data_IF_653629626297
#
_entry.id   IF_653629626297
#
_cell.length_a   1.000
_cell.length_b   1.000
_cell.length_c   1.000
_cell.angle_alpha   90.00
_cell.angle_beta   90.00
_cell.angle_gamma   90.00
#
_symmetry.space_group_name_H-M   'P 1'
#
loop_
_entity.id
_entity.type
_entity.pdbx_description
1 polymer ?
#
# COMPACT_ATOMS: atom_id res chain seq x y z
N UNK A 1 0.56 -17.27 12.59
CA UNK A 1 1.75 -17.76 12.45
C UNK A 1 2.41 -16.93 10.81
N UNK A 2 1.91 -16.42 10.25
CA UNK A 2 2.22 -16.67 8.45
C UNK A 2 2.81 -15.33 8.61
N UNK A 3 2.75 -14.04 9.89
CA UNK A 3 2.87 -12.77 9.99
C UNK A 3 4.49 -13.08 11.19
N UNK A 4 3.79 -13.29 12.17
CA UNK A 4 4.95 -13.59 12.99
C UNK A 4 6.00 -14.33 13.33
N UNK A 5 5.30 -15.72 12.72
CA UNK A 5 6.50 -17.07 12.87
C UNK A 5 7.33 -16.85 12.83
N UNK A 6 8.67 -17.31 13.22
CA UNK A 6 10.09 -17.31 13.04
C UNK A 6 11.14 -18.78 13.91
N UNK A 7 11.20 -19.63 12.77
CA UNK A 7 12.43 -20.44 12.84
C UNK A 7 13.53 -19.98 12.64
N UNK A 8 14.49 -20.52 13.58
CA UNK A 8 15.89 -20.11 12.67
C UNK A 8 16.31 -21.44 11.74
N UNK A 9 16.74 -20.67 10.71
CA UNK A 9 16.85 -21.27 9.37
C UNK A 9 16.00 -22.06 8.82
N UNK A 10 14.73 -23.03 9.18
CA UNK A 10 13.53 -23.18 8.26
C UNK A 10 12.27 -22.01 7.80
N UNK A 11 12.01 -20.79 8.79
CA UNK A 11 10.75 -20.30 8.55
C UNK A 11 10.78 -19.06 9.26
N UNK A 12 10.47 -17.61 8.19
CA UNK A 12 10.41 -16.31 8.62
C UNK A 12 9.28 -15.80 8.28
N UNK A 13 8.34 -15.75 9.18
CA UNK A 13 6.53 -14.45 8.36
C UNK A 13 7.40 -13.45 8.13
N UNK A 14 5.85 -12.97 6.84
CA UNK A 14 6.53 -11.73 6.27
C UNK A 14 6.50 -10.52 7.32
N UNK A 15 6.31 -10.16 9.01
CA UNK A 15 6.49 -8.86 9.74
C UNK A 15 6.82 -10.12 10.74
N UNK A 16 8.11 -10.75 11.51
CA UNK A 16 8.24 -11.18 12.77
C UNK A 16 7.94 -10.56 13.59
N UNK A 17 9.09 -9.08 13.61
CA UNK A 17 9.35 -7.91 14.47
C UNK A 17 8.11 -7.32 15.12
N UNK A 18 7.03 -7.17 13.98
CA UNK A 18 5.80 -6.11 14.04
C UNK A 18 4.71 -6.26 15.64
N UNK A 19 4.39 -5.88 16.33
CA UNK A 19 3.79 -5.98 17.65
C UNK A 19 2.04 -6.46 17.45
N UNK A 20 1.75 -7.21 18.06
CA UNK A 20 0.38 -7.73 17.65
C UNK A 20 -0.27 -7.63 18.80
N UNK A 21 -1.82 -7.38 18.27
CA UNK A 21 -3.19 -7.57 19.19
C UNK A 21 -3.81 -8.95 18.84
N UNK A 22 -4.44 -9.87 19.48
CA UNK A 22 -5.30 -10.70 19.05
C UNK A 22 -6.82 -10.84 19.42
N UNK A 23 -7.63 -10.63 18.75
CA UNK A 23 -8.92 -10.01 19.23
C UNK A 23 -9.58 -11.85 18.15
N UNK A 24 -10.77 -12.41 19.53
CA UNK A 24 -12.09 -13.39 19.17
C UNK A 24 -13.05 -12.73 18.79
N UNK A 25 -13.48 -12.82 17.47
CA UNK A 25 -14.67 -12.42 17.29
C UNK A 25 -16.06 -13.72 16.77
N UNK A 26 -14.69 -15.06 16.40
CA UNK A 26 -15.55 -16.28 16.37
C UNK A 26 -16.25 -17.17 17.22
N UNK A 27 -17.27 -17.15 17.20
CA UNK A 27 -17.89 -18.42 18.20
C UNK A 27 -18.05 -19.52 17.40
N UNK A 28 -17.36 -20.68 17.38
CA UNK A 28 -16.65 -21.94 16.57
C UNK A 28 -17.67 -22.83 16.45
N UNK A 29 -18.70 -22.79 17.52
CA UNK A 29 -19.95 -23.90 17.62
C UNK A 29 -21.05 -23.07 16.78
N UNK A 30 -21.57 -21.90 16.37
CA UNK A 30 -22.24 -20.68 15.75
C UNK A 30 -21.98 -20.17 14.66
N UNK A 31 -22.84 -19.92 13.58
CA UNK A 31 -22.46 -19.02 12.84
C UNK A 31 -23.58 -17.90 12.99
N UNK A 32 -23.53 -16.85 13.52
CA UNK A 32 -24.57 -15.70 13.69
C UNK A 32 -24.08 -14.46 13.61
N UNK A 33 -25.38 -13.35 13.00
CA UNK A 33 -25.16 -11.80 12.88
C UNK A 33 -24.15 -11.24 14.25
N UNK A 34 -24.33 -12.31 15.53
CA UNK A 34 -23.41 -11.51 16.87
C UNK A 34 -21.88 -11.39 16.38
N UNK A 35 -21.40 -12.14 15.16
CA UNK A 35 -20.13 -12.22 15.40
C UNK A 35 -19.68 -11.25 14.06
N UNK A 36 -20.84 -10.72 13.20
CA UNK A 36 -20.19 -9.30 12.48
C UNK A 36 -20.41 -8.02 13.90
N UNK A 37 -20.87 -7.91 14.46
CA UNK A 37 -21.04 -6.90 15.68
C UNK A 37 -19.52 -7.37 16.95
N UNK A 38 -19.11 -8.78 17.31
CA UNK A 38 -17.88 -8.55 18.06
C UNK A 38 -16.70 -8.42 16.92
N UNK A 39 -16.96 -8.47 15.82
CA UNK A 39 -15.87 -8.34 14.99
C UNK A 39 -15.34 -6.61 14.43
N UNK A 40 -16.82 -5.58 14.42
CA UNK A 40 -16.51 -4.15 14.64
C UNK A 40 -16.28 -3.53 16.10
N UNK A 41 -16.46 -4.17 17.20
CA UNK A 41 -16.17 -3.78 18.48
C UNK A 41 -14.36 -4.46 18.68
N UNK A 42 -14.22 -5.20 17.85
CA UNK A 42 -12.30 -5.58 17.71
C UNK A 42 -11.82 -5.00 16.94
N UNK A 43 -12.93 -4.04 15.93
CA UNK A 43 -12.14 -3.34 15.07
C UNK A 43 -12.07 -1.89 15.81
N UNK A 44 -13.55 -1.09 16.36
CA UNK A 44 -13.17 0.01 17.49
C UNK A 44 -12.16 -0.40 18.31
N UNK A 45 -11.38 -1.35 19.33
CA UNK A 45 -10.90 -0.99 19.88
C UNK A 45 -9.45 -1.65 19.62
N UNK A 46 -9.19 -2.23 18.54
CA UNK A 46 -7.54 -1.97 17.58
C UNK A 46 -7.51 -0.58 17.48
N UNK A 47 -8.63 0.45 16.93
CA UNK A 47 -8.45 1.72 16.46
C UNK A 47 -7.87 2.80 17.60
N UNK A 48 -8.61 2.38 19.09
CA UNK A 48 -7.93 3.06 20.15
C UNK A 48 -6.85 2.71 20.70
N UNK A 49 -6.37 1.09 20.01
CA UNK A 49 -4.95 0.73 20.58
C UNK A 49 -3.83 1.41 19.15
N UNK A 50 -4.12 2.05 18.47
CA UNK A 50 -2.96 3.01 17.44
C UNK A 50 -2.66 1.60 16.80
N UNK A 51 -3.60 0.81 16.20
CA UNK A 51 -3.14 -0.65 15.48
C UNK A 51 -3.30 -0.02 13.66
N UNK A 52 -2.08 -0.39 13.02
CA UNK A 52 -2.08 0.08 11.86
C UNK A 52 -2.68 -0.52 10.87
N UNK A 53 -2.64 -2.13 11.04
CA UNK A 53 -3.28 -3.52 10.12
C UNK A 53 -3.70 -4.24 10.83
N UNK A 54 -5.07 -4.26 10.11
CA UNK A 54 -6.18 -5.15 11.22
C UNK A 54 -5.93 -6.45 9.91
N UNK A 55 -5.03 -7.73 10.05
CA UNK A 55 -5.53 -8.89 9.64
C UNK A 55 -7.02 -9.45 9.58
N UNK A 56 -8.03 -9.89 8.34
CA UNK A 56 -9.32 -10.75 8.88
C UNK A 56 -8.87 -11.80 7.83
N UNK A 57 -9.30 -13.23 8.65
CA UNK A 57 -9.44 -14.12 7.63
C UNK A 57 -11.09 -14.61 7.44
N UNK A 58 -11.69 -14.12 7.62
CA UNK A 58 -12.78 -14.62 7.79
C UNK A 58 -14.12 -13.86 7.28
N UNK A 59 -15.24 -14.02 6.63
CA UNK A 59 -16.10 -13.75 5.94
C UNK A 59 -17.63 -13.82 6.20
N UNK A 60 -18.50 -13.24 6.07
CA UNK A 60 -20.28 -13.50 6.49
C UNK A 60 -20.51 -13.29 5.02
N UNK A 61 -21.55 -14.93 4.68
CA UNK A 61 -22.65 -14.82 3.61
C UNK A 61 -23.78 -15.86 4.57
N UNK A 62 -23.72 -16.22 5.19
CA UNK A 62 -24.55 -17.55 5.39
C UNK A 62 -24.49 -17.80 7.31
N UNK A 63 -25.85 -18.01 7.10
CA UNK A 63 -26.02 -18.23 8.99
C UNK A 63 -27.13 -18.91 9.20
N UNK A 64 -26.64 -19.93 10.77
CA UNK A 64 -27.58 -20.46 11.01
C UNK A 64 -28.91 -20.81 10.85
N UNK A 65 -29.21 -19.53 11.22
CA UNK A 65 -31.05 -19.23 10.81
C UNK A 65 -30.29 -18.53 8.72
N UNK A 66 -31.44 -18.98 8.73
CA UNK A 66 -31.10 -18.60 6.93
C UNK A 66 -31.92 -17.35 6.73
N UNK A 67 -32.86 -16.71 7.58
CA UNK A 67 -33.30 -15.29 7.18
C UNK A 67 -32.42 -14.05 7.50
N UNK A 68 -31.35 -14.35 8.07
CA UNK A 68 -29.97 -13.80 8.75
C UNK A 68 -29.38 -13.63 7.59
N UNK A 69 -28.75 -15.02 6.63
CA UNK A 69 -28.14 -14.70 5.50
C UNK A 69 -28.24 -13.52 4.58
N UNK A 70 -26.97 -13.41 4.22
CA UNK A 70 -26.41 -12.56 2.69
C UNK A 70 -26.91 -13.30 1.72
N UNK A 71 -27.95 -12.04 0.98
CA UNK A 71 -27.45 -12.27 -0.62
C UNK A 71 -26.48 -11.87 -1.51
N UNK A 72 -26.47 -12.44 -2.41
CA UNK A 72 -25.17 -11.95 -3.53
C UNK A 72 -25.21 -9.95 -3.98
N UNK A 73 -26.95 -9.91 -3.35
CA UNK A 73 -26.73 -8.40 -3.60
C UNK A 73 -26.67 -7.32 -2.75
N UNK A 74 -26.41 -8.36 -1.47
CA UNK A 74 -25.95 -7.40 -0.19
C UNK A 74 -24.61 -7.11 -0.27
N UNK A 75 -23.47 -7.59 -1.32
CA UNK A 75 -21.85 -7.50 -1.54
C UNK A 75 -21.72 -6.52 -2.19
N UNK A 76 -22.20 -5.01 -1.44
CA UNK A 76 -22.11 -3.56 -2.41
C UNK A 76 -21.52 -2.92 -1.51
N UNK A 77 -20.65 -3.82 -0.18
CA UNK A 77 -19.58 -3.12 0.12
C UNK A 77 -20.57 -1.56 1.57
N UNK A 78 -21.95 -2.07 1.33
CA UNK A 78 -22.51 -0.84 2.04
C UNK A 78 -23.82 -1.56 3.30
N UNK A 79 -24.60 -2.41 2.82
CA UNK A 79 -25.45 -3.19 3.12
C UNK A 79 -25.03 -3.98 4.42
N UNK A 80 -24.23 -5.21 4.38
CA UNK A 80 -23.94 -5.21 5.65
C UNK A 80 -23.24 -4.83 6.65
N UNK A 81 -23.69 -4.95 8.23
CA UNK A 81 -23.47 -4.48 9.01
C UNK A 81 -22.02 -4.42 9.25
N UNK A 82 -21.10 -5.50 9.17
CA UNK A 82 -19.77 -5.53 9.21
C UNK A 82 -19.01 -4.62 7.89
N UNK A 83 -19.70 -4.87 7.14
CA UNK A 83 -18.94 -3.95 5.65
C UNK A 83 -18.99 -2.49 6.47
N UNK A 84 -20.42 -1.70 7.15
CA UNK A 84 -20.14 -0.66 7.30
C UNK A 84 -19.28 -0.36 8.43
N UNK A 85 -18.92 -1.70 9.46
CA UNK A 85 -18.04 -1.18 10.15
C UNK A 85 -16.68 -1.30 9.87
N UNK A 86 -16.05 -1.81 8.55
CA UNK A 86 -14.74 -1.92 8.38
C UNK A 86 -14.34 -0.34 7.37
N UNK A 87 -15.78 0.05 6.92
CA UNK A 87 -15.70 0.84 6.26
C UNK A 87 -15.18 2.47 7.36
N UNK A 88 -16.13 2.02 7.84
CA UNK A 88 -15.25 3.32 9.38
C UNK A 88 -14.43 2.78 10.21
N UNK A 89 -13.79 1.90 10.46
CA UNK A 89 -12.57 1.81 10.28
C UNK A 89 -11.03 1.87 9.60
N UNK A 90 -11.29 1.27 7.97
CA UNK A 90 -10.31 2.09 6.80
C UNK A 90 -10.54 3.65 7.32
N UNK A 91 -11.60 4.31 7.54
CA UNK A 91 -11.88 5.89 7.39
C UNK A 91 -10.82 6.21 8.56
N UNK A 92 -10.56 5.47 9.48
CA UNK A 92 -9.79 6.33 11.08
C UNK A 92 -8.23 6.09 10.44
N UNK A 93 -8.21 5.47 9.22
CA UNK A 93 -6.27 5.64 8.89
C UNK A 93 -5.75 4.08 8.81
N UNK A 94 -6.86 3.01 9.41
CA UNK A 94 -6.43 1.73 9.43
C UNK A 94 -6.31 0.64 7.83
N UNK A 95 -5.15 0.04 7.68
CA UNK A 95 -5.57 -0.58 6.43
C UNK A 95 -6.14 -2.41 6.73
N UNK A 96 -7.16 -2.74 6.54
CA UNK A 96 -7.94 -3.59 6.80
C UNK A 96 -7.51 -4.62 5.29
N UNK A 97 -6.97 -5.84 5.74
CA UNK A 97 -7.00 -6.55 4.87
C UNK A 97 -7.68 -7.99 4.93
N UNK A 98 -8.59 -8.40 4.10
CA UNK A 98 -9.30 -9.54 4.53
C UNK A 98 -9.18 -10.67 3.02
N UNK A 99 -9.41 -11.66 4.23
CA UNK A 99 -9.56 -13.02 3.02
C UNK A 99 -10.60 -12.71 1.79
N UNK A 100 -10.57 -13.09 0.90
CA UNK A 100 -11.80 -12.93 -0.24
C UNK A 100 -12.41 -14.00 -0.03
N UNK A 101 -12.08 -15.18 0.54
CA UNK A 101 -13.20 -16.50 1.07
C UNK A 101 -12.58 -17.50 0.04
N UNK A 102 -13.27 -18.70 0.20
CA UNK A 102 -13.02 -19.85 0.04
C UNK A 102 -13.79 -20.70 -1.06
N UNK A 103 -15.05 -19.68 -1.67
CA UNK A 103 -16.02 -20.54 -2.33
C UNK A 103 -15.96 -20.35 -3.98
N UNK A 104 -15.27 -20.11 -4.37
CA UNK A 104 -14.75 -20.01 -5.65
C UNK A 104 -15.29 -21.41 -6.99
N UNK A 105 -15.48 -22.47 -5.95
CA UNK A 105 -15.72 -23.64 -6.71
C UNK A 105 -17.46 -24.02 -6.30
N UNK A 106 -18.05 -22.98 -5.17
CA UNK A 106 -19.42 -23.27 -4.52
C UNK A 106 -19.87 -22.73 -5.22
N UNK A 107 -21.06 -22.84 -5.21
CA UNK A 107 -22.53 -22.46 -6.06
C UNK A 107 -22.57 -20.55 -5.67
N UNK A 108 -22.01 -19.76 -4.46
CA UNK A 108 -21.78 -18.72 -4.09
C UNK A 108 -20.34 -18.14 -4.80
N UNK A 109 -19.50 -18.76 -5.01
CA UNK A 109 -18.33 -18.42 -5.75
C UNK A 109 -17.80 -16.87 -5.34
N UNK A 110 -18.55 -15.87 -5.21
CA UNK A 110 -18.19 -14.70 -4.87
C UNK A 110 -17.51 -13.94 -3.43
N UNK A 111 -16.51 -13.12 -3.17
CA UNK A 111 -16.24 -12.60 -2.02
C UNK A 111 -17.48 -12.46 -1.01
N UNK A 112 -17.46 -12.57 0.20
CA UNK A 112 -17.97 -12.29 1.42
C UNK A 112 -17.79 -10.83 1.93
N UNK A 113 -18.52 -10.57 2.59
CA UNK A 113 -18.68 -9.20 3.74
C UNK A 113 -17.67 -9.49 4.63
N UNK A 114 -16.57 -8.80 5.02
CA UNK A 114 -16.44 -7.45 4.62
C UNK A 114 -15.42 -7.05 3.70
N UNK A 115 -15.20 -8.35 2.92
CA UNK A 115 -13.78 -8.27 1.31
C UNK A 115 -14.50 -7.15 0.45
N UNK A 116 -16.01 -7.27 0.57
CA UNK A 116 -16.41 -6.65 -0.57
C UNK A 116 -16.34 -5.08 -0.23
N UNK A 117 -16.27 -4.31 0.49
CA UNK A 117 -15.78 -2.76 0.48
C UNK A 117 -14.95 -2.50 0.03
N UNK A 118 -15.00 -1.53 -0.51
CA UNK A 118 -14.38 -0.91 -1.40
C UNK A 118 -12.53 0.12 -0.73
N UNK A 119 -13.19 0.39 0.60
CA UNK A 119 -11.49 0.95 1.23
C UNK A 119 -10.75 -0.69 2.39
N UNK A 120 -11.12 -1.93 2.32
CA UNK A 120 -10.91 -2.93 2.74
C UNK A 120 -10.19 -3.70 1.34
N UNK A 121 -8.97 -3.66 1.75
CA UNK A 121 -7.90 -4.53 1.27
C UNK A 121 -8.49 -6.31 0.75
N UNK A 122 -8.66 -6.62 -0.39
CA UNK A 122 -9.36 -8.16 -0.44
C UNK A 122 -8.35 -9.01 -1.13
N UNK A 123 -7.98 -10.16 -0.50
CA UNK A 123 -6.74 -10.57 -0.69
C UNK A 123 -7.14 -12.14 -1.37
N UNK A 124 -7.15 -12.28 -2.70
CA UNK A 124 -7.94 -13.35 -3.31
C UNK A 124 -6.52 -14.46 -3.14
N UNK A 125 -6.36 -16.18 -3.51
CA UNK A 125 -5.28 -16.94 -3.61
C UNK A 125 -4.57 -17.68 -4.96
N UNK A 126 -3.66 -17.65 -4.59
CA UNK A 126 -2.64 -18.38 -5.58
C UNK A 126 -1.41 -19.55 -5.58
N UNK A 127 -1.59 -20.18 -6.03
CA UNK A 127 -0.01 -21.28 -5.94
C UNK A 127 1.22 -20.53 -6.00
N UNK A 128 2.27 -21.86 -5.67
CA UNK A 128 3.80 -21.16 -5.68
C UNK A 128 4.44 -20.57 -7.50
N UNK A 129 3.06 -21.48 -8.36
CA UNK A 129 3.26 -21.50 -9.75
C UNK A 129 2.62 -19.76 -10.57
N UNK A 130 2.09 -19.19 -9.89
CA UNK A 130 1.13 -17.86 -9.70
C UNK A 130 -0.26 -18.52 -10.20
N UNK A 131 -0.63 -19.32 -10.23
CA UNK A 131 -1.54 -19.44 -11.06
C UNK A 131 -2.83 -19.53 -9.50
N UNK A 132 -4.00 -19.23 -10.21
CA UNK A 132 -5.18 -19.17 -9.06
C UNK A 132 -5.52 -20.21 -8.58
N UNK A 133 -5.60 -19.76 -7.41
CA UNK A 133 -6.54 -21.31 -6.33
C UNK A 133 -7.97 -21.11 -6.83
N UNK A 134 -8.47 -22.67 -6.95
CA UNK A 134 -9.24 -22.81 -7.78
C UNK A 134 -10.61 -22.49 -6.92
N UNK A 135 -10.16 -22.63 -5.18
CA UNK A 135 -11.14 -22.16 -3.81
C UNK A 135 -11.47 -20.50 -4.14
N UNK A 136 -10.15 -20.12 -4.39
CA UNK A 136 -10.20 -18.26 -3.99
C UNK A 136 -11.56 -18.20 -4.48
N UNK A 137 -12.11 -17.35 -3.95
CA UNK A 137 -13.50 -16.17 -4.15
C UNK A 137 -13.14 -14.99 -5.14
N UNK A 138 -13.92 -15.03 -5.87
CA UNK A 138 -14.04 -13.84 -6.80
C UNK A 138 -14.80 -12.70 -6.61
N UNK A 139 -14.38 -11.44 -7.74
CA UNK A 139 -15.90 -10.79 -7.97
C UNK A 139 -16.75 -10.87 -9.11
N UNK A 140 -17.24 -9.90 -9.93
CA UNK A 140 -17.34 -8.71 -9.45
C UNK A 140 -18.38 -8.65 -7.85
N UNK A 141 -18.01 -7.52 -7.31
CA UNK A 141 -18.83 -6.93 -6.39
C UNK A 141 -20.28 -6.77 -6.75
N UNK A 142 -21.66 -6.80 -5.98
CA UNK A 142 -22.79 -6.68 -6.78
C UNK A 142 -23.18 -4.92 -6.98
N UNK A 143 -22.00 -4.10 -6.40
CA UNK A 143 -22.15 -2.88 -7.45
C UNK A 143 -21.07 -3.00 -8.62
N UNK A 144 -20.99 -3.91 -8.99
CA UNK A 144 -19.54 -3.88 -10.12
C UNK A 144 -18.19 -3.69 -9.88
N UNK A 145 -17.80 -3.58 -8.65
CA UNK A 145 -16.11 -3.15 -8.51
C UNK A 145 -15.25 -4.54 -8.72
N UNK A 146 -14.54 -4.19 -8.80
CA UNK A 146 -13.09 -5.40 -9.18
C UNK A 146 -12.73 -5.70 -7.61
N UNK A 147 -12.81 -7.20 -7.20
CA UNK A 147 -12.48 -7.82 -5.96
C UNK A 147 -12.49 -8.96 -6.83
N UNK A 148 -11.06 -9.67 -5.87
CA UNK A 148 -10.43 -9.38 -4.67
C UNK A 148 -9.31 -8.11 -5.39
N UNK A 149 -8.77 -7.55 -4.51
CA UNK A 149 -7.68 -6.42 -5.36
C UNK A 149 -6.59 -6.78 -5.75
N UNK A 150 -6.01 -7.54 -4.96
CA UNK A 150 -4.66 -8.47 -5.21
C UNK A 150 -4.60 -9.82 -4.50
N UNK A 151 -3.84 -10.71 -4.60
CA UNK A 151 -3.07 -11.97 -4.98
C UNK A 151 -1.92 -12.14 -3.77
N UNK A 152 -2.24 -13.21 -3.17
CA UNK A 152 -1.15 -13.77 -2.86
C UNK A 152 -1.17 -15.34 -2.43
N UNK A 153 -0.15 -15.77 -2.16
CA UNK A 153 -0.07 -17.29 -2.11
C UNK A 153 -1.06 -17.48 -0.88
N UNK A 154 -2.04 -18.66 -1.41
CA UNK A 154 -3.08 -19.28 -0.39
C UNK A 154 -2.87 -20.82 -0.54
N UNK A 155 -2.29 -21.28 -1.69
CA UNK A 155 -2.25 -23.14 -1.87
C UNK A 155 -1.02 -23.23 -1.77
N UNK A 156 -0.72 -24.04 -0.90
CA UNK A 156 0.29 -24.43 -0.20
C UNK A 156 1.12 -23.79 0.43
N UNK A 157 0.78 -22.95 1.15
CA UNK A 157 0.76 -21.30 2.18
C UNK A 157 1.79 -22.48 3.20
N UNK A 158 3.45 -21.51 3.25
CA UNK A 158 4.15 -22.23 4.35
C UNK A 158 4.22 -22.03 5.49
N UNK A 159 3.58 -22.76 6.76
CA UNK A 159 2.65 -22.06 7.98
C UNK A 159 3.59 -22.88 9.20
N UNK A 160 3.77 -22.35 10.31
CA UNK A 160 4.22 -22.91 11.83
C UNK A 160 2.99 -23.41 12.03
N UNK A 161 2.32 -24.76 12.18
CA UNK A 161 1.80 -25.52 12.83
C UNK A 161 1.56 -25.70 14.01
N UNK A 162 0.36 -25.10 14.68
CA UNK A 162 0.39 -24.33 16.12
C UNK A 162 0.26 -25.80 17.27
N UNK A 163 -0.05 -26.52 17.08
CA UNK A 163 0.21 -28.22 17.94
C UNK A 163 1.42 -28.54 17.48
N UNK A 164 2.37 -28.57 16.55
CA UNK A 164 3.33 -29.00 16.53
C UNK A 164 4.22 -28.38 16.86
N UNK A 165 4.43 -27.48 16.38
CA UNK A 165 5.64 -26.52 15.87
C UNK A 165 6.44 -26.11 15.22
N UNK A 166 6.08 -27.22 14.09
CA UNK A 166 7.06 -27.51 13.01
C UNK A 166 6.37 -26.73 11.53
N UNK A 167 7.49 -26.18 10.74
CA UNK A 167 6.43 -25.93 9.46
C UNK A 167 5.87 -27.47 9.01
N UNK A 168 4.55 -26.39 8.23
CA UNK A 168 3.81 -26.90 7.14
C UNK A 168 3.51 -26.31 6.14
N UNK A 169 2.27 -26.89 5.31
CA UNK A 169 1.42 -26.39 4.63
C UNK A 169 0.20 -26.03 4.77
N UNK A 170 -0.38 -25.32 4.30
CA UNK A 170 -2.13 -25.35 4.21
C UNK A 170 -2.53 -24.01 3.26
N UNK A 171 -4.25 -24.69 2.69
CA UNK A 171 -4.60 -23.73 1.89
C UNK A 171 -5.50 -22.96 2.40
N UNK A 172 -5.91 -21.89 1.95
CA UNK A 172 -7.45 -20.73 2.38
C UNK A 172 -6.42 -19.57 1.70
N UNK A 173 -7.56 -18.23 1.28
CA UNK A 173 -7.03 -16.71 1.43
C UNK A 173 -6.87 -16.66 2.53
N UNK A 174 -7.07 -17.60 3.90
CA UNK A 174 -7.10 -17.34 5.16
C UNK A 174 -5.67 -17.20 5.33
N UNK A 175 -4.90 -17.66 4.56
CA UNK A 175 -3.19 -18.21 4.08
C UNK A 175 -2.73 -16.47 3.51
N UNK A 176 -2.94 -16.67 2.06
CA UNK A 176 -2.90 -15.25 1.67
C UNK A 176 -3.24 -13.87 2.29
N UNK A 177 -4.19 -13.75 3.04
CA UNK A 177 -4.38 -12.38 3.79
C UNK A 177 -3.28 -11.93 4.61
N UNK A 178 -3.18 -12.72 5.71
CA UNK A 178 -2.16 -12.56 6.62
C UNK A 178 -0.03 -12.48 5.91
N UNK A 179 -0.22 -13.41 4.68
CA UNK A 179 0.97 -13.08 4.07
C UNK A 179 0.94 -11.47 3.67
N UNK A 180 0.02 -10.89 3.13
CA UNK A 180 -0.15 -9.54 2.37
C UNK A 180 -0.12 -8.52 3.60
N UNK A 181 -0.66 -9.02 4.89
CA UNK A 181 -0.82 -8.15 5.65
C UNK A 181 0.73 -7.66 6.18
N UNK A 182 1.05 -8.70 6.60
CA UNK A 182 2.64 -8.89 6.87
C UNK A 182 3.56 -7.69 6.31
N UNK A 183 3.79 -8.03 4.95
CA UNK A 183 4.36 -7.92 3.87
C UNK A 183 3.74 -6.19 3.65
N UNK A 184 2.63 -5.68 3.70
CA UNK A 184 1.78 -4.12 4.04
C UNK A 184 2.89 -3.23 5.05
N UNK A 185 2.39 -3.87 6.14
CA UNK A 185 3.24 -3.39 7.62
C UNK A 185 4.64 -2.81 7.20
N UNK A 186 5.55 -4.04 6.72
CA UNK A 186 6.77 -3.46 6.11
C UNK A 186 6.84 -2.50 5.10
N UNK A 187 6.41 -2.43 4.10
CA UNK A 187 6.04 -1.55 3.03
C UNK A 187 5.57 0.05 3.72
N UNK A 188 4.59 -0.25 4.83
CA UNK A 188 4.19 0.76 5.46
C UNK A 188 5.12 1.79 6.32
N UNK A 189 6.03 0.91 7.16
CA UNK A 189 6.79 1.19 8.08
C UNK A 189 7.98 1.84 7.01
N UNK A 190 8.53 1.48 5.75
CA UNK A 190 8.70 2.38 4.78
C UNK A 190 8.71 3.57 4.46
N UNK A 191 7.32 3.77 4.40
CA UNK A 191 6.55 5.28 4.17
C UNK A 191 5.78 5.73 5.38
N UNK A 192 6.20 5.76 6.71
CA UNK A 192 5.17 6.38 7.48
C UNK A 192 4.24 7.80 7.14
N UNK A 193 4.63 8.70 6.56
CA UNK A 193 4.14 9.77 5.82
C UNK A 193 3.00 9.61 5.29
N UNK A 194 2.86 8.06 4.43
CA UNK A 194 1.66 7.90 3.92
C UNK A 194 0.38 7.65 4.14
N UNK A 195 -0.68 8.01 3.85
CA UNK A 195 -1.96 7.58 4.05
C UNK A 195 -2.25 5.74 4.29
N UNK A 196 -3.14 5.22 4.28
CA UNK A 196 -3.90 4.21 4.26
C UNK A 196 -4.05 3.81 2.53
N UNK A 197 -4.94 4.95 2.11
CA UNK A 197 -4.66 4.75 1.05
C UNK A 197 -4.05 4.59 -0.33
N UNK A 198 -3.77 5.83 -0.13
CA UNK A 198 -1.84 6.05 -0.69
C UNK A 198 -1.48 5.03 -0.93
N UNK A 199 -0.72 3.99 0.34
CA UNK A 199 -0.30 2.68 0.30
C UNK A 199 -1.15 1.47 -0.56
N UNK A 200 -2.29 1.25 -0.16
CA UNK A 200 -2.91 0.59 -0.70
C UNK A 200 -2.91 1.01 -2.84
N UNK A 201 -2.99 2.21 -2.73
CA UNK A 201 -3.01 2.64 -4.60
C UNK A 201 -1.78 1.91 -4.75
N UNK A 202 -0.52 2.28 -4.05
CA UNK A 202 0.58 2.02 -4.41
C UNK A 202 0.97 0.40 -4.73
N UNK A 203 0.48 -0.97 -4.03
CA UNK A 203 1.05 -1.97 -3.76
C UNK A 203 -0.16 -2.45 -5.37
N UNK A 204 -1.28 -1.61 -4.95
CA UNK A 204 -2.25 -2.24 -6.42
C UNK A 204 -1.90 -1.92 -7.55
N UNK A 205 -1.40 -0.51 -7.91
CA UNK A 205 -0.71 -0.37 -9.03
C UNK A 205 0.62 -0.75 -9.91
N UNK A 206 1.45 -1.40 -8.53
CA UNK A 206 2.36 -2.56 -9.22
C UNK A 206 1.92 -3.71 -9.66
N UNK A 207 0.26 -4.21 -8.91
CA UNK A 207 0.51 -5.70 -9.46
C UNK A 207 0.26 -5.73 -10.88
N UNK A 208 0.80 -6.90 -11.44
CA UNK A 208 1.15 -7.35 -12.85
C UNK A 208 0.18 -7.40 -13.78
N UNK A 209 -1.12 -7.03 -13.35
CA UNK A 209 -2.48 -7.09 -13.97
C UNK A 209 -3.37 -5.60 -13.80
N UNK A 210 -2.47 -4.44 -13.01
CA UNK A 210 -2.83 -3.46 -12.74
C UNK A 210 -3.76 -3.05 -14.31
N UNK A 211 -3.33 -3.15 -15.58
CA UNK A 211 -3.69 -2.84 -16.44
C UNK A 211 -4.78 -3.13 -17.24
N UNK A 212 -4.80 -4.67 -16.83
CA UNK A 212 -6.40 -5.19 -17.46
C UNK A 212 -6.56 -6.55 -16.12
N UNK A 213 -7.44 -5.52 -15.04
CA UNK A 213 -7.72 -6.71 -14.08
C UNK A 213 -8.77 -7.59 -14.26
N UNK A 214 -8.89 -8.44 -13.40
CA UNK A 214 -10.55 -9.05 -14.06
C UNK A 214 -11.01 -9.38 -12.28
N UNK A 215 -12.39 -9.79 -12.90
CA UNK A 215 -13.07 -10.37 -11.47
C UNK A 215 -12.23 -11.52 -10.81
N UNK A 216 -11.68 -12.57 -11.31
CA UNK A 216 -10.91 -13.53 -10.78
C UNK A 216 -9.60 -13.30 -10.42
N UNK A 217 -8.56 -12.75 -10.88
CA UNK A 217 -7.66 -12.04 -10.58
C UNK A 217 -7.22 -11.01 -9.71
N UNK A 218 -8.27 -9.99 -9.56
CA UNK A 218 -8.09 -9.05 -9.15
C UNK A 218 -7.32 -7.83 -9.90
N UNK A 219 -6.15 -7.09 -9.51
CA UNK A 219 -5.21 -6.23 -10.07
C UNK A 219 -4.15 -7.34 -9.95
N UNK A 220 -4.06 -8.50 -9.64
CA UNK A 220 -3.23 -9.35 -9.95
C UNK A 220 -1.80 -9.85 -8.68
N UNK A 221 -0.89 -10.06 -8.69
CA UNK A 221 -0.15 -9.85 -7.76
C UNK A 221 1.00 -8.69 -7.55
N UNK A 222 0.79 -8.38 -6.41
CA UNK A 222 1.89 -6.75 -6.38
C UNK A 222 3.24 -7.22 -6.97
N UNK A 223 4.33 -6.03 -7.04
CA UNK A 223 5.58 -5.83 -7.01
C UNK A 223 5.63 -5.23 -6.31
N UNK A 224 6.21 -5.34 -5.34
CA UNK A 224 6.48 -4.59 -3.82
C UNK A 224 7.59 -3.74 -3.73
N UNK A 225 8.80 -3.97 -4.70
CA UNK A 225 10.18 -3.77 -5.52
C UNK A 225 9.72 -2.24 -6.40
N UNK A 226 8.91 -3.06 -6.92
CA UNK A 226 8.28 -1.71 -8.13
C UNK A 226 7.40 -1.11 -7.72
N UNK A 227 6.78 -1.13 -6.36
CA UNK A 227 5.98 -0.30 -5.64
C UNK A 227 7.07 0.72 -4.72
N UNK A 228 8.26 0.51 -4.44
CA UNK A 228 8.89 1.12 -3.26
C UNK A 228 9.92 1.83 -4.18
N UNK A 229 10.38 1.65 -5.30
CA UNK A 229 11.15 2.12 -6.61
C UNK A 229 10.33 3.60 -7.10
N UNK A 230 8.57 3.42 -6.85
CA UNK A 230 8.18 4.59 -7.41
C UNK A 230 7.58 5.82 -6.15
N UNK A 231 7.71 5.18 -5.04
CA UNK A 231 7.86 5.99 -4.19
C UNK A 231 8.93 6.94 -4.26
N UNK A 232 10.30 6.11 -4.27
CA UNK A 232 11.35 6.85 -4.16
C UNK A 232 11.72 7.55 -5.63
N UNK A 233 11.14 7.13 -6.59
CA UNK A 233 11.35 7.99 -7.93
C UNK A 233 9.84 9.20 -8.00
N UNK A 234 8.53 9.24 -7.07
CA UNK A 234 7.80 10.41 -6.99
C UNK A 234 8.58 11.78 -6.32
N UNK A 235 9.33 11.13 -5.16
CA UNK A 235 10.11 12.40 -4.79
C UNK A 235 11.02 13.31 -6.06
N UNK A 236 11.55 12.49 -7.04
CA UNK A 236 11.95 13.11 -8.53
C UNK A 236 10.72 12.96 -9.51
N UNK A 237 9.53 12.99 -9.15
CA UNK A 237 8.73 13.69 -10.33
C UNK A 237 8.49 14.80 -10.02
N UNK A 238 9.57 15.59 -9.95
CA UNK A 238 10.33 16.56 -9.93
C UNK A 238 9.86 17.91 -10.39
N UNK A 239 8.89 18.69 -9.97
CA UNK A 239 8.60 20.25 -9.88
C UNK A 239 9.90 20.67 -10.70
N UNK A 240 10.91 19.69 -10.70
CA UNK A 240 11.90 20.67 -11.08
C UNK A 240 12.73 19.21 -12.37
N UNK A 241 11.94 18.55 -12.68
CA UNK A 241 12.44 17.27 -13.73
C UNK A 241 12.72 17.94 -14.73
N UNK A 242 12.17 18.81 -15.44
CA UNK A 242 12.01 19.92 -16.58
C UNK A 242 13.27 21.55 -16.55
N UNK A 243 13.97 21.25 -15.31
CA UNK A 243 15.00 22.19 -15.01
C UNK A 243 16.37 21.88 -15.59
N UNK A 244 16.91 23.10 -16.78
CA UNK A 244 17.90 22.42 -17.37
C UNK A 244 18.91 23.85 -16.73
N UNK A 245 19.99 23.48 -16.82
CA UNK A 245 21.13 24.69 -16.29
C UNK A 245 22.42 24.41 -17.66
N UNK A 246 22.83 25.44 -18.20
CA UNK A 246 23.31 25.49 -19.54
C UNK A 246 23.96 27.30 -19.35
N UNK A 247 25.34 27.07 -19.32
CA UNK A 247 26.36 26.34 -19.49
C UNK A 247 26.57 25.89 -18.01
N UNK A 248 26.99 24.44 -18.40
CA UNK A 248 27.58 23.93 -16.86
C UNK A 248 29.12 22.83 -17.03
N UNK A 249 30.27 23.90 -17.30
CA UNK A 249 31.08 24.37 -16.87
C UNK A 249 30.51 25.98 -16.86
N UNK A 250 30.47 26.92 -16.13
CA UNK A 250 29.96 28.05 -16.10
C UNK A 250 31.27 29.17 -16.04
N UNK A 251 31.80 30.14 -17.16
CA UNK A 251 31.93 31.39 -16.96
C UNK A 251 31.91 32.53 -16.13
N UNK A 252 30.73 33.30 -16.51
CA UNK A 252 30.18 34.27 -15.80
C UNK A 252 28.83 34.06 -15.50
N UNK A 253 28.20 33.88 -16.63
CA UNK A 253 26.77 33.36 -17.03
C UNK A 253 25.87 32.53 -16.37
N UNK A 254 24.98 31.63 -16.13
CA UNK A 254 24.34 30.52 -17.09
C UNK A 254 22.64 30.72 -16.62
N UNK A 255 22.01 30.31 -17.51
CA UNK A 255 20.78 30.24 -17.78
C UNK A 255 20.07 29.12 -16.87
N UNK A 256 18.82 29.19 -16.52
CA UNK A 256 18.30 28.66 -15.75
C UNK A 256 16.75 28.58 -16.66
N UNK A 257 16.20 26.77 -17.67
CA UNK A 257 15.14 26.83 -18.34
C UNK A 257 14.43 25.97 -17.72
N UNK A 258 13.06 26.36 -17.67
CA UNK A 258 11.70 24.99 -17.65
C UNK A 258 11.15 25.02 -18.85
N UNK A 259 10.65 23.84 -19.64
CA UNK A 259 9.80 23.89 -20.59
C UNK A 259 8.72 24.25 -20.12
N UNK A 260 8.25 25.55 -20.68
CA UNK A 260 6.74 26.29 -21.08
C UNK A 260 5.89 26.47 -19.43
N UNK A 261 6.99 26.67 -18.51
CA UNK A 261 6.63 27.23 -17.06
C UNK A 261 7.59 28.41 -16.34
N UNK A 262 6.57 29.29 -16.32
CA UNK A 262 7.57 30.42 -15.51
C UNK A 262 8.27 30.34 -14.19
N UNK A 263 9.42 30.92 -14.15
CA UNK A 263 10.17 30.38 -12.85
C UNK A 263 9.67 31.55 -11.33
N UNK A 264 8.98 32.30 -11.67
CA UNK A 264 8.36 33.59 -10.87
C UNK A 264 8.26 32.65 -9.39
N UNK A 265 7.69 31.50 -9.43
CA UNK A 265 7.39 30.56 -7.80
C UNK A 265 8.43 30.32 -7.13
N UNK A 266 9.39 30.34 -7.91
CA UNK A 266 10.82 29.61 -7.42
C UNK A 266 11.83 30.32 -6.87
N UNK A 267 12.45 29.96 -5.89
CA UNK A 267 13.99 30.80 -5.47
C UNK A 267 14.87 29.82 -5.69
N UNK A 268 16.29 30.84 -5.71
CA UNK A 268 17.52 29.79 -5.65
C UNK A 268 18.66 30.21 -4.55
N UNK A 269 19.41 29.23 -4.41
CA UNK A 269 20.41 29.66 -3.40
C UNK A 269 21.79 29.29 -3.62
N UNK A 270 22.83 29.64 -3.94
CA UNK A 270 23.96 28.92 -4.27
C UNK A 270 24.95 28.60 -2.92
N UNK A 271 25.60 27.71 -2.79
CA UNK A 271 26.12 27.38 -1.45
C UNK A 271 28.06 26.68 -2.18
N UNK A 272 28.99 26.90 -1.24
CA UNK A 272 30.02 26.51 -1.67
C UNK A 272 30.49 25.55 -0.94
N UNK A 273 31.63 24.40 -1.43
CA UNK A 273 31.72 23.04 -0.84
C UNK A 273 31.41 23.17 0.70
N UNK A 274 31.46 23.77 1.56
CA UNK A 274 31.92 24.14 2.67
C UNK A 274 30.37 24.03 3.21
N UNK A 275 28.75 24.55 2.54
CA UNK A 275 28.02 24.71 2.84
C UNK A 275 27.50 26.07 3.38
N UNK A 276 28.64 27.44 3.24
CA UNK A 276 28.13 28.52 3.08
C UNK A 276 27.39 28.86 1.94
N UNK A 277 26.46 29.98 2.49
CA UNK A 277 25.52 30.09 1.17
C UNK A 277 26.57 31.27 0.63
N UNK A 278 26.44 31.53 -0.65
CA UNK A 278 27.37 32.82 -1.59
C UNK A 278 26.15 33.75 -2.36
N UNK A 279 25.43 32.91 -2.85
CA UNK A 279 24.35 33.94 -3.38
C UNK A 279 23.30 33.33 -3.21
N UNK A 280 22.11 34.54 -3.27
CA UNK A 280 20.74 34.14 -2.81
C UNK A 280 19.56 34.96 -3.93
N UNK A 281 18.80 34.71 -4.25
CA UNK A 281 17.60 35.38 -4.83
C UNK A 281 16.23 34.82 -4.26
N UNK A 282 15.29 35.58 -4.00
CA UNK A 282 13.84 35.03 -3.26
C UNK A 282 13.04 34.49 -4.00
N UNK A 283 13.27 35.37 -5.77
CA UNK A 283 12.40 35.17 -6.38
C UNK A 283 13.00 35.48 -8.02
N UNK A 284 12.91 34.41 -9.10
CA UNK A 284 13.59 34.56 -10.06
C UNK A 284 12.88 35.84 -11.12
N UNK A 285 13.99 36.74 -11.52
CA UNK A 285 13.40 38.30 -11.87
C UNK A 285 14.58 38.40 -13.17
N UNK A 286 14.95 37.19 -13.06
CA UNK A 286 15.59 36.51 -14.94
C UNK A 286 15.87 34.85 -14.86
N UNK A 287 15.71 34.31 -16.07
CA UNK A 287 16.50 33.04 -16.26
C UNK A 287 18.02 33.22 -16.27
N UNK A 288 18.44 34.19 -16.40
CA UNK A 288 20.02 34.58 -16.31
C UNK A 288 20.65 35.16 -14.97
N UNK A 289 21.38 34.18 -14.41
CA UNK A 289 21.97 34.17 -13.23
C UNK A 289 23.65 34.77 -13.17
N UNK A 290 23.90 35.83 -12.88
CA UNK A 290 24.99 36.06 -13.13
C UNK A 290 26.20 35.58 -11.40
N UNK A 291 27.12 34.81 -12.30
CA UNK A 291 28.08 34.56 -10.74
C UNK A 291 29.70 34.77 -11.11
N UNK A 292 29.65 36.02 -11.85
CA UNK A 292 30.98 36.90 -11.89
C UNK A 292 32.05 36.78 -10.80
N UNK A 293 30.90 36.95 -9.48
CA UNK A 293 31.75 37.17 -8.58
C UNK A 293 32.10 36.30 -7.53
N UNK A 294 32.02 35.04 -7.95
CA UNK A 294 32.16 33.71 -7.24
C UNK A 294 33.67 33.22 -8.23
N UNK A 295 34.59 32.46 -7.28
CA UNK A 295 36.21 32.48 -7.42
C UNK A 295 35.74 30.67 -8.65
N UNK A 296 36.84 30.30 -9.04
CA UNK A 296 37.02 29.09 -9.96
C UNK A 296 36.60 27.98 -8.64
N UNK A 297 35.69 26.91 -8.84
CA UNK A 297 35.52 26.13 -7.85
C UNK A 297 33.91 25.47 -7.99
N UNK A 298 33.86 24.16 -7.80
CA UNK A 298 32.54 23.50 -7.27
C UNK A 298 31.46 24.30 -6.39
N UNK A 299 30.19 24.67 -7.23
CA UNK A 299 29.23 25.03 -6.26
C UNK A 299 28.01 24.14 -6.08
N UNK A 300 26.73 24.73 -5.36
CA UNK A 300 25.62 23.64 -5.08
C UNK A 300 24.54 24.74 -5.02
N UNK A 301 23.93 24.30 -6.29
CA UNK A 301 22.63 25.58 -6.44
C UNK A 301 21.62 24.78 -5.84
N UNK A 302 21.16 25.40 -5.11
CA UNK A 302 19.54 24.38 -4.47
C UNK A 302 18.38 25.25 -4.94
N UNK A 303 17.76 25.14 -5.45
CA UNK A 303 16.68 25.72 -6.39
C UNK A 303 15.41 25.33 -5.50
N UNK A 304 14.29 26.06 -5.05
CA UNK A 304 13.02 25.69 -3.94
C UNK A 304 11.92 26.33 -4.59
N UNK A 305 10.59 25.35 -4.85
CA UNK A 305 9.59 25.80 -5.17
C UNK A 305 8.62 25.06 -3.68
N UNK A 306 8.08 25.87 -2.49
CA UNK A 306 7.37 25.60 -1.80
C UNK A 306 8.23 24.87 -0.51
N UNK A 307 7.86 23.65 -0.28
CA UNK A 307 8.28 22.70 0.84
C UNK A 307 9.79 22.02 0.03
N UNK A 308 9.55 21.74 -1.19
CA UNK A 308 10.21 21.00 -2.16
C UNK A 308 11.51 21.64 -2.85
N UNK A 309 12.56 21.60 -2.78
CA UNK A 309 13.69 21.64 -3.43
C UNK A 309 14.87 20.54 -4.63
N UNK A 310 15.81 21.19 -5.28
CA UNK A 310 16.14 20.58 -6.25
C UNK A 310 17.93 21.03 -5.91
N UNK A 311 18.75 20.18 -5.73
CA UNK A 311 19.88 20.88 -5.54
C UNK A 311 20.94 20.40 -6.98
N UNK A 312 21.61 21.17 -7.57
CA UNK A 312 22.44 20.76 -8.56
C UNK A 312 23.66 21.53 -8.36
N UNK A 313 24.60 20.43 -9.10
CA UNK A 313 25.98 20.60 -8.99
C UNK A 313 26.62 21.60 -9.82
N UNK A 314 26.81 22.78 -9.81
CA UNK A 314 27.83 23.72 -10.59
C UNK A 314 29.21 23.91 -10.75
N UNK A 315 29.55 23.71 -11.72
CA UNK A 315 31.19 23.70 -12.08
C UNK A 315 31.53 25.94 -12.79
N UNK A 316 32.54 26.08 -11.48
CA UNK A 316 32.69 27.67 -12.17
C UNK A 316 34.48 27.47 -12.82
N UNK A 317 34.39 28.07 -13.71
CA UNK A 317 35.20 28.33 -14.97
C UNK A 317 36.33 29.07 -14.29
#
# INVERSE_FOLDING_TARGET
>A
LTIAGYLENEFVGTAPDAKFYLFISEIAESETVLEETLWVEAAERADSLGVDVINTSLGYTTYDNPNHSHSYADMDGNTTFISRGAEIGASRGMILVNAAGNSGTDSWKYIGAPADVASVFSIGAVNAEENIASFSSFGPTADNRIKPDVLAQGQNTSIINFLSGNVSSSNGTSFSSPVMAGVIACFWQAFPNKTNIEIMNLIRSSSDKFNNPTDQYGYGIPDFEAAYNTVLSINDLDVFSDIKIFPNPIKKIFAITKNNISLDEYSFQIFNILGQKVLEESKFTSDRIDISCLEKGIYLLKIQKEKQHKIIKLIKE
#
